data_IF_932089674518
#
_entry.id   IF_932089674518
#
_cell.length_a   1.000
_cell.length_b   1.000
_cell.length_c   1.000
_cell.angle_alpha   90.00
_cell.angle_beta   90.00
_cell.angle_gamma   90.00
#
_symmetry.space_group_name_H-M   'P 1'
#
loop_
_entity.id
_entity.type
_entity.pdbx_description
1 polymer ?
#
# COMPACT_ATOMS: atom_id res chain seq x y z
N UNK A 1 -3.01 -4.13 50.68
CA UNK A 1 -4.34 -4.43 50.90
C UNK A 1 -4.68 -5.99 50.53
N UNK A 2 -5.71 -6.44 51.22
CA UNK A 2 -6.48 -7.78 51.16
C UNK A 2 -7.35 -7.46 50.20
N UNK A 3 -7.33 -8.79 49.37
CA UNK A 3 -8.35 -9.03 48.11
C UNK A 3 -8.98 -9.80 48.47
N UNK A 4 -10.02 -10.45 49.08
CA UNK A 4 -11.17 -11.96 49.27
C UNK A 4 -11.03 -12.47 47.07
N UNK A 5 -11.64 -13.86 47.21
CA UNK A 5 -11.68 -13.99 46.13
C UNK A 5 -12.87 -14.73 46.04
N UNK A 6 -14.01 -14.61 45.16
CA UNK A 6 -15.78 -14.80 45.21
C UNK A 6 -15.78 -16.07 44.94
N UNK A 7 -17.03 -16.61 45.47
CA UNK A 7 -17.74 -17.42 45.49
C UNK A 7 -16.97 -18.47 44.20
N UNK A 8 -16.46 -17.88 42.66
CA UNK A 8 -16.53 -18.48 41.65
C UNK A 8 -14.91 -18.54 41.81
N UNK A 9 -14.44 -17.99 42.52
CA UNK A 9 -12.18 -18.25 42.50
C UNK A 9 -12.02 -16.77 41.33
N UNK A 10 -13.03 -15.82 41.48
CA UNK A 10 -12.22 -14.62 40.77
C UNK A 10 -11.99 -13.62 42.08
N UNK A 11 -10.46 -13.34 41.35
CA UNK A 11 -9.92 -11.82 42.30
C UNK A 11 -10.12 -10.72 41.28
N UNK A 12 -10.38 -9.24 41.98
CA UNK A 12 -10.18 -8.05 41.21
C UNK A 12 -8.55 -7.59 41.27
N UNK A 13 -7.89 -7.65 40.55
CA UNK A 13 -6.58 -6.84 40.43
C UNK A 13 -6.76 -5.20 40.25
N UNK A 14 -7.44 -4.73 39.76
CA UNK A 14 -8.00 -3.35 39.90
C UNK A 14 -7.80 -3.54 38.33
N UNK A 15 -8.42 -1.48 38.16
CA UNK A 15 -8.66 -1.12 36.52
C UNK A 15 -7.15 -1.25 35.84
N UNK A 16 -5.91 -0.99 36.56
CA UNK A 16 -4.51 -0.95 35.48
C UNK A 16 -4.44 -2.19 34.91
N UNK A 17 -4.78 -3.05 35.14
CA UNK A 17 -4.73 -4.59 34.70
C UNK A 17 -5.87 -4.94 33.88
N UNK A 18 -6.56 -4.55 33.47
CA UNK A 18 -8.23 -4.71 33.02
C UNK A 18 -7.42 -5.09 31.68
N UNK A 19 -7.87 -5.80 30.96
CA UNK A 19 -7.94 -6.48 29.59
C UNK A 19 -6.41 -7.39 29.44
N UNK A 20 -5.82 -7.33 30.35
CA UNK A 20 -4.23 -8.14 30.52
C UNK A 20 -4.47 -9.35 30.72
N UNK A 21 -3.58 -10.48 29.75
CA UNK A 21 -3.70 -11.74 29.79
C UNK A 21 -2.01 -11.73 31.03
N UNK A 22 -2.63 -12.90 32.16
CA UNK A 22 -1.59 -13.50 33.20
C UNK A 22 -1.16 -14.59 32.88
N UNK A 23 -0.23 -15.63 32.72
CA UNK A 23 0.55 -16.75 33.02
C UNK A 23 0.12 -17.00 34.42
N UNK A 24 -0.26 -17.89 34.64
CA UNK A 24 -0.76 -18.52 36.08
C UNK A 24 0.55 -19.43 36.34
N UNK A 25 1.36 -19.76 37.54
CA UNK A 25 1.89 -20.44 38.51
C UNK A 25 1.47 -20.53 39.59
N UNK A 26 1.15 -22.16 40.34
CA UNK A 26 0.99 -22.23 41.38
C UNK A 26 2.76 -22.94 41.92
N UNK A 27 3.13 -22.16 43.18
CA UNK A 27 3.98 -22.26 43.97
C UNK A 27 3.88 -23.73 44.69
N UNK A 28 5.15 -24.57 45.23
CA UNK A 28 5.45 -25.42 46.44
C UNK A 28 4.51 -25.14 47.07
N UNK A 29 4.50 -24.12 48.07
CA UNK A 29 4.51 -22.72 49.27
C UNK A 29 3.09 -22.58 49.28
N UNK A 30 2.27 -22.71 48.19
CA UNK A 30 0.61 -22.41 47.32
C UNK A 30 0.44 -21.21 47.12
N UNK A 31 1.47 -20.45 47.10
CA UNK A 31 1.85 -18.91 46.26
C UNK A 31 1.66 -18.96 44.96
N UNK A 32 0.70 -18.05 44.36
CA UNK A 32 0.24 -17.60 43.16
C UNK A 32 0.95 -16.67 42.48
N UNK A 33 1.95 -17.03 41.47
CA UNK A 33 2.68 -15.88 40.81
C UNK A 33 1.80 -15.81 39.66
N UNK A 34 1.71 -14.76 39.09
CA UNK A 34 0.89 -14.17 38.15
C UNK A 34 1.84 -13.50 37.41
N UNK A 35 1.82 -13.65 36.31
CA UNK A 35 2.70 -12.76 34.70
C UNK A 35 2.34 -12.31 34.24
N UNK A 36 2.55 -11.03 33.53
CA UNK A 36 2.14 -10.51 32.54
C UNK A 36 2.13 -10.79 31.23
N UNK A 37 1.15 -11.70 30.14
CA UNK A 37 2.04 -12.39 29.04
C UNK A 37 1.03 -10.88 27.81
N UNK A 38 1.91 -11.07 26.50
CA UNK A 38 1.09 -10.76 25.34
C UNK A 38 0.67 -11.96 24.63
N UNK A 39 -0.65 -12.64 24.29
CA UNK A 39 -0.81 -13.51 23.34
C UNK A 39 -0.38 -12.66 22.06
N UNK A 40 0.67 -13.22 21.58
CA UNK A 40 0.99 -13.37 20.13
C UNK A 40 0.58 -14.61 19.25
N UNK A 41 -0.49 -13.67 18.57
CA UNK A 41 -0.67 -15.20 17.92
C UNK A 41 0.29 -15.70 16.85
N UNK A 42 1.08 -17.06 17.89
CA UNK A 42 2.16 -17.97 16.55
C UNK A 42 1.09 -18.50 15.60
N UNK A 43 0.71 -17.45 14.65
CA UNK A 43 0.93 -17.85 13.14
C UNK A 43 2.18 -19.05 13.61
N UNK A 44 1.90 -19.95 13.51
CA UNK A 44 3.21 -21.29 13.34
C UNK A 44 4.18 -20.30 12.46
N UNK A 45 5.23 -19.58 12.01
CA UNK A 45 6.20 -19.96 11.04
C UNK A 45 6.07 -20.85 10.24
N UNK A 46 5.15 -20.51 9.35
CA UNK A 46 4.89 -20.79 8.03
C UNK A 46 6.31 -20.41 7.52
N UNK A 47 7.43 -20.88 8.05
CA UNK A 47 8.81 -21.42 7.53
C UNK A 47 7.60 -21.69 5.89
N UNK A 48 7.70 -21.32 4.99
CA UNK A 48 7.42 -21.05 3.92
C UNK A 48 8.45 -21.95 3.59
N UNK A 49 8.20 -23.39 3.81
CA UNK A 49 8.57 -24.32 2.97
C UNK A 49 8.56 -23.68 1.35
N UNK A 50 9.47 -23.11 0.98
CA UNK A 50 9.14 -22.17 -0.19
C UNK A 50 8.99 -23.26 -1.21
N UNK A 51 7.19 -22.71 -1.24
CA UNK A 51 6.49 -23.52 -1.77
C UNK A 51 7.42 -24.36 -3.26
N UNK A 52 7.10 -25.49 -3.43
CA UNK A 52 8.09 -25.99 -3.92
C UNK A 52 7.03 -26.35 -5.52
N UNK A 53 7.04 -24.80 -6.34
CA UNK A 53 5.97 -24.60 -6.91
C UNK A 53 7.18 -26.26 -8.66
N UNK A 54 6.34 -26.50 -8.58
CA UNK A 54 6.53 -27.69 -9.73
C UNK A 54 6.48 -26.54 -10.89
N UNK A 55 7.51 -26.12 -11.73
CA UNK A 55 7.58 -24.96 -12.54
C UNK A 55 6.75 -25.89 -13.80
N UNK A 56 5.67 -26.24 -13.91
CA UNK A 56 4.89 -26.75 -14.94
C UNK A 56 5.31 -25.91 -16.18
N UNK A 57 6.43 -26.19 -16.90
CA UNK A 57 7.16 -25.50 -18.37
C UNK A 57 5.51 -25.51 -19.41
N UNK A 58 4.91 -26.25 -18.95
CA UNK A 58 3.51 -26.24 -19.81
C UNK A 58 2.22 -24.97 -18.30
N UNK A 59 2.05 -24.16 -18.64
CA UNK A 59 0.37 -23.59 -18.52
C UNK A 59 0.09 -22.91 -17.79
N UNK A 60 0.74 -21.45 -18.06
CA UNK A 60 0.28 -20.12 -17.66
C UNK A 60 1.53 -18.89 -18.08
N UNK A 61 2.59 -19.32 -18.34
CA UNK A 61 3.13 -18.26 -18.86
C UNK A 61 4.18 -17.55 -17.99
N UNK A 62 3.39 -17.15 -16.38
CA UNK A 62 4.14 -16.49 -15.49
C UNK A 62 4.83 -16.67 -14.96
N UNK A 63 5.67 -18.03 -15.02
CA UNK A 63 6.96 -18.24 -14.25
C UNK A 63 7.23 -19.40 -15.05
N UNK A 64 8.14 -19.19 -16.02
CA UNK A 64 9.44 -19.35 -17.08
C UNK A 64 10.07 -19.55 -16.15
N UNK A 65 10.94 -20.45 -16.33
CA UNK A 65 12.57 -20.90 -15.36
C UNK A 65 13.42 -19.51 -16.06
N UNK A 66 13.43 -19.04 -16.79
CA UNK A 66 13.84 -17.79 -17.72
C UNK A 66 13.66 -15.94 -17.30
N UNK A 67 12.09 -16.64 -17.06
CA UNK A 67 11.63 -14.94 -16.00
C UNK A 67 12.34 -15.17 -14.51
N UNK A 68 12.05 -16.41 -14.26
CA UNK A 68 12.82 -16.14 -12.46
C UNK A 68 14.50 -15.63 -12.29
N UNK A 69 14.75 -16.65 -13.07
CA UNK A 69 16.03 -15.93 -13.32
C UNK A 69 16.30 -14.92 -13.90
N UNK A 70 16.03 -14.24 -15.02
CA UNK A 70 16.02 -12.58 -15.23
C UNK A 70 15.40 -11.71 -13.96
N UNK A 71 14.47 -12.26 -12.84
CA UNK A 71 14.48 -11.56 -11.88
C UNK A 71 15.43 -11.15 -11.13
N UNK A 72 16.22 -13.14 -10.50
CA UNK A 72 17.03 -13.30 -9.71
C UNK A 72 18.00 -12.18 -10.54
N UNK A 73 18.73 -12.33 -11.45
CA UNK A 73 19.56 -11.54 -11.88
C UNK A 73 19.45 -10.00 -11.92
N UNK A 74 18.20 -9.74 -12.09
CA UNK A 74 17.72 -8.67 -11.91
C UNK A 74 18.45 -7.71 -10.08
N UNK A 75 18.04 -8.40 -9.43
CA UNK A 75 17.90 -8.33 -7.71
C UNK A 75 19.30 -8.23 -7.41
N UNK A 76 20.33 -9.44 -8.28
CA UNK A 76 21.72 -9.27 -8.17
C UNK A 76 22.34 -7.59 -8.25
N UNK A 77 21.83 -7.17 -9.04
CA UNK A 77 22.96 -5.90 -9.46
C UNK A 77 23.12 -4.97 -8.59
N UNK A 78 24.11 -4.59 -8.29
CA UNK A 78 25.19 -3.53 -7.64
C UNK A 78 24.15 -2.06 -7.60
N UNK A 79 23.98 -1.22 -6.91
CA UNK A 79 23.35 -0.06 -7.10
C UNK A 79 23.93 0.97 -7.99
N UNK A 80 25.65 0.62 -8.06
CA UNK A 80 26.01 1.34 -9.61
C UNK A 80 25.87 1.02 -10.46
N UNK A 81 25.42 -0.10 -11.11
CA UNK A 81 25.03 -1.06 -12.02
C UNK A 81 23.69 -0.45 -12.73
N UNK A 82 22.75 -0.28 -11.59
CA UNK A 82 21.64 0.08 -11.28
C UNK A 82 21.46 1.60 -12.04
N UNK A 83 22.83 2.60 -11.36
CA UNK A 83 22.77 3.98 -12.07
C UNK A 83 23.09 4.23 -13.14
N UNK A 84 24.18 3.25 -13.49
CA UNK A 84 24.71 3.42 -14.99
C UNK A 84 23.87 3.55 -15.70
N UNK A 85 23.16 2.05 -15.83
CA UNK A 85 22.20 1.86 -16.57
C UNK A 85 20.47 2.88 -16.78
N UNK A 86 20.45 3.53 -15.50
CA UNK A 86 19.72 4.54 -15.52
C UNK A 86 19.70 5.97 -16.26
N UNK A 87 21.23 6.29 -16.17
CA UNK A 87 21.86 7.52 -16.70
C UNK A 87 22.02 7.18 -18.37
N UNK A 88 22.20 5.77 -18.33
CA UNK A 88 22.91 5.18 -20.18
C UNK A 88 20.89 5.59 -20.61
N UNK A 89 20.06 5.13 -20.27
CA UNK A 89 18.67 4.83 -20.50
C UNK A 89 18.12 6.52 -20.85
N UNK A 90 17.77 7.24 -19.68
CA UNK A 90 17.80 8.73 -19.67
C UNK A 90 18.62 9.53 -20.98
N UNK A 91 20.30 9.36 -21.37
CA UNK A 91 20.38 9.86 -22.01
C UNK A 91 20.08 9.59 -23.73
N UNK A 92 19.77 8.01 -23.62
CA UNK A 92 19.18 7.40 -25.11
C UNK A 92 17.85 7.92 -25.12
N UNK A 93 16.94 8.42 -23.70
CA UNK A 93 15.15 8.58 -24.65
C UNK A 93 15.55 10.41 -24.06
N UNK A 94 16.28 11.02 -23.97
CA UNK A 94 16.78 12.32 -23.93
C UNK A 94 14.99 13.57 -24.64
N UNK A 95 15.27 13.39 -25.76
CA UNK A 95 14.35 13.87 -26.71
C UNK A 95 12.63 13.15 -26.90
N UNK A 96 12.79 12.35 -26.69
CA UNK A 96 11.65 11.47 -26.01
C UNK A 96 10.87 12.29 -25.03
N UNK A 97 11.44 12.06 -24.16
CA UNK A 97 11.07 12.62 -22.46
C UNK A 97 10.86 14.17 -22.90
N UNK A 98 11.60 14.86 -23.34
CA UNK A 98 11.54 16.37 -23.59
C UNK A 98 10.43 16.54 -24.39
N UNK A 99 9.80 15.64 -25.74
CA UNK A 99 8.44 15.40 -26.40
C UNK A 99 7.72 15.33 -25.04
N UNK A 100 7.75 14.41 -24.58
CA UNK A 100 6.24 14.38 -23.17
C UNK A 100 6.17 15.61 -22.27
N UNK A 101 7.29 15.85 -22.09
CA UNK A 101 7.13 17.17 -21.47
C UNK A 101 6.50 18.28 -22.04
N UNK A 102 7.08 18.81 -22.84
CA UNK A 102 6.17 19.02 -24.24
C UNK A 102 5.08 19.51 -24.28
N UNK A 103 4.61 18.02 -24.58
CA UNK A 103 3.10 17.70 -24.70
C UNK A 103 2.10 18.32 -23.19
N UNK A 104 2.82 17.37 -21.99
CA UNK A 104 2.38 17.33 -20.92
C UNK A 104 2.13 19.21 -20.56
N UNK A 105 3.39 19.83 -20.69
CA UNK A 105 2.90 21.90 -20.84
C UNK A 105 1.63 21.86 -21.23
N UNK A 106 1.57 21.92 -22.76
CA UNK A 106 0.54 22.13 -23.27
C UNK A 106 -0.79 21.76 -22.97
N UNK A 107 -1.03 20.45 -22.54
CA UNK A 107 -2.39 20.03 -21.70
C UNK A 107 -2.90 20.58 -20.91
N UNK A 108 -2.00 21.14 -20.12
CA UNK A 108 -1.61 21.58 -18.95
C UNK A 108 -2.63 20.97 -17.75
N UNK A 109 -3.00 21.08 -16.78
CA UNK A 109 -4.28 20.26 -15.40
C UNK A 109 -5.23 20.07 -16.31
N UNK A 110 -5.84 18.68 -15.92
CA UNK A 110 -7.11 18.72 -16.37
C UNK A 110 -7.81 19.18 -15.48
N UNK A 111 -7.52 19.69 -14.50
CA UNK A 111 -8.72 20.82 -13.28
C UNK A 111 -8.28 21.79 -14.10
N UNK A 112 -7.67 22.65 -14.29
CA UNK A 112 -7.77 24.12 -14.66
C UNK A 112 -8.96 23.88 -16.43
N UNK A 113 -8.43 23.11 -16.98
CA UNK A 113 -9.18 22.82 -18.34
C UNK A 113 -10.54 22.40 -17.89
N UNK A 114 -11.39 21.66 -16.92
CA UNK A 114 -12.45 21.48 -16.10
C UNK A 114 -13.10 22.54 -16.04
N UNK A 115 -12.24 23.62 -14.96
CA UNK A 115 -12.57 24.60 -14.48
C UNK A 115 -13.00 25.29 -15.58
N UNK A 116 -12.11 26.18 -16.47
CA UNK A 116 -12.13 26.83 -17.92
C UNK A 116 -13.67 27.11 -18.12
N UNK A 117 -14.05 25.57 -18.85
CA UNK A 117 -14.81 24.94 -19.25
C UNK A 117 -16.24 24.85 -18.70
N UNK A 118 -16.14 24.96 -17.46
CA UNK A 118 -17.13 24.95 -16.54
C UNK A 118 -17.67 26.79 -16.64
N UNK A 119 -16.19 27.34 -16.51
CA UNK A 119 -16.96 29.37 -16.72
C UNK A 119 -17.04 29.44 -17.79
N UNK A 120 -16.63 28.63 -19.17
CA UNK A 120 -17.13 29.02 -20.69
C UNK A 120 -18.53 28.90 -20.52
N UNK A 121 -18.99 27.76 -20.21
CA UNK A 121 -20.29 27.02 -20.09
C UNK A 121 -21.52 28.73 -19.06
N UNK A 122 -20.89 29.10 -18.09
CA UNK A 122 -21.73 30.07 -17.40
C UNK A 122 -22.04 31.28 -17.79
N UNK A 123 -21.02 31.60 -18.55
CA UNK A 123 -20.88 32.65 -19.87
C UNK A 123 -21.61 32.48 -20.93
N UNK A 124 -21.77 31.77 -21.46
CA UNK A 124 -22.53 30.94 -22.85
C UNK A 124 -24.16 31.08 -22.06
N UNK A 125 -24.55 30.58 -20.60
CA UNK A 125 -25.96 30.68 -20.14
C UNK A 125 -26.41 32.05 -20.02
N UNK A 126 -25.62 32.94 -19.28
CA UNK A 126 -25.47 34.53 -19.55
C UNK A 126 -25.71 35.33 -20.64
N UNK A 127 -24.98 35.06 -21.66
CA UNK A 127 -25.23 35.94 -23.07
C UNK A 127 -26.55 34.85 -23.86
N UNK A 128 -27.92 34.66 -23.67
CA UNK A 128 -29.01 34.49 -25.17
C UNK A 128 -29.40 35.30 -25.30
N UNK A 129 -28.87 36.10 -25.51
CA UNK A 129 -29.44 37.72 -26.35
C UNK A 129 -28.56 38.25 -27.44
N UNK A 130 -27.97 37.45 -28.51
CA UNK A 130 -26.83 38.59 -29.77
C UNK A 130 -27.50 37.41 -31.03
N UNK A 131 -28.53 36.55 -31.24
CA UNK A 131 -29.20 35.84 -31.69
C UNK A 131 -30.50 35.55 -32.74
N UNK A 132 -30.97 36.98 -32.58
CA UNK A 132 -32.08 37.85 -33.41
C UNK A 132 -32.30 38.96 -33.73
N UNK A 133 -31.12 39.26 -34.48
CA UNK A 133 -31.52 40.15 -35.71
C UNK A 133 -30.65 39.88 -36.84
N UNK A 134 -31.52 39.36 -38.07
CA UNK A 134 -31.15 39.55 -39.65
C UNK A 134 -31.98 38.91 -40.32
N UNK A 135 -33.53 38.97 -39.92
CA UNK A 135 -34.62 38.44 -41.25
C UNK A 135 -35.61 39.81 -41.17
N UNK A 136 -35.60 40.22 -42.27
CA UNK A 136 -36.43 40.79 -42.76
C UNK A 136 -36.45 41.92 -43.81
N UNK A 137 -36.50 41.67 -45.23
CA UNK A 137 -36.50 42.78 -46.29
C UNK A 137 -35.58 43.71 -46.79
#
# INVERSE_FOLDING_TARGET
MLKEVGASGQISLGKKYAGQLFDLTVQADGSIVMQPVKVVPVTPSVQEESATYKVNAAGNGWLTPERIARRAAAAARSPAEVEAARTQWEDENKEAIEAMNRRMAKIGSMGIRIHEWRKAKALKKQSPAAASTGEAN
#
